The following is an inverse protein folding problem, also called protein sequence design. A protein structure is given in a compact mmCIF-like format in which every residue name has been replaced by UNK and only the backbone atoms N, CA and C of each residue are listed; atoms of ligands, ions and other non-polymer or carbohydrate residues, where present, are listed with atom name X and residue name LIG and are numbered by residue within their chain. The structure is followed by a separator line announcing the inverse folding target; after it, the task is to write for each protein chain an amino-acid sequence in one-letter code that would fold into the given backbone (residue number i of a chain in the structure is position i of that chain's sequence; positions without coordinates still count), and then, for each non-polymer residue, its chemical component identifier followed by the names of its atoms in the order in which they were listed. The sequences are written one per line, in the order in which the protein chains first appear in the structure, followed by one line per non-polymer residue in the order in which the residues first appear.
data_IF_842587564149
#
_entry.id   IF_842587564149
#
_cell.length_a   1.000
_cell.length_b   1.000
_cell.length_c   1.000
_cell.angle_alpha   90.00
_cell.angle_beta   90.00
_cell.angle_gamma   90.00
#
_symmetry.space_group_name_H-M   'P 1'
#
loop_
_entity.id
_entity.type
_entity.pdbx_description
1 polymer ?
#
# COMPACT_ATOMS: atom_id res chain seq x y z
N UNK A 1 -7.50 8.20 -33.58
CA UNK A 1 -7.77 7.87 -32.08
C UNK A 1 -9.76 7.84 -31.34
N UNK A 2 -9.93 6.75 -30.65
CA UNK A 2 -11.06 7.14 -30.77
C UNK A 2 -11.44 8.04 -29.34
N UNK A 3 -12.58 8.63 -28.92
CA UNK A 3 -13.17 9.76 -28.30
C UNK A 3 -12.88 9.29 -26.84
N UNK A 4 -12.54 10.59 -25.98
CA UNK A 4 -12.48 9.68 -24.69
C UNK A 4 -13.62 9.23 -23.95
N UNK A 5 -14.27 9.25 -24.10
CA UNK A 5 -16.19 8.97 -23.66
C UNK A 5 -16.80 7.15 -24.11
N UNK A 6 -15.47 6.85 -25.24
CA UNK A 6 -15.58 5.74 -25.73
C UNK A 6 -13.70 4.73 -25.40
N UNK A 7 -13.53 5.28 -24.08
CA UNK A 7 -12.73 4.40 -23.44
C UNK A 7 -12.80 3.71 -22.38
N UNK A 8 -12.08 2.92 -22.32
CA UNK A 8 -12.54 2.42 -20.77
C UNK A 8 -13.49 0.64 -21.05
N UNK A 9 -13.53 -0.01 -19.82
CA UNK A 9 -14.66 -1.18 -19.86
C UNK A 9 -16.01 -0.66 -18.53
N UNK A 10 -17.23 -0.73 -19.23
CA UNK A 10 -18.13 -0.28 -18.52
C UNK A 10 -17.84 -1.10 -16.68
N UNK A 11 -17.73 -0.84 -15.46
CA UNK A 11 -17.61 -1.73 -14.50
C UNK A 11 -16.69 -2.46 -14.42
N UNK A 12 -15.55 -1.89 -14.67
CA UNK A 12 -14.30 -2.21 -14.47
C UNK A 12 -13.32 -1.33 -13.39
N UNK A 13 -13.88 -0.92 -13.04
CA UNK A 13 -12.99 0.67 -12.25
C UNK A 13 -13.07 -0.52 -10.53
N UNK A 14 -12.24 -0.11 -10.26
CA UNK A 14 -11.55 -0.92 -8.69
C UNK A 14 -10.92 0.50 -7.97
N UNK A 15 -11.96 0.19 -6.62
CA UNK A 15 -11.43 1.42 -5.97
C UNK A 15 -9.72 1.25 -5.20
N UNK A 16 -9.15 2.40 -4.89
CA UNK A 16 -8.02 2.17 -4.10
C UNK A 16 -7.58 1.53 -2.82
N UNK A 17 -8.46 0.86 -2.53
CA UNK A 17 -8.69 0.06 -1.22
C UNK A 17 -8.43 -1.75 -1.93
N UNK A 18 -9.35 -1.50 -3.02
CA UNK A 18 -9.38 -2.56 -4.00
C UNK A 18 -7.40 -3.24 -4.74
N UNK A 19 -7.37 -1.86 -5.18
CA UNK A 19 -6.23 -2.02 -5.71
C UNK A 19 -4.53 -1.84 -4.93
N UNK A 20 -4.72 -1.45 -3.28
CA UNK A 20 -3.73 -1.72 -2.17
C UNK A 20 -3.98 -3.29 -1.69
N UNK A 21 -5.32 -3.88 -1.58
CA UNK A 21 -5.55 -5.60 -1.33
C UNK A 21 -4.68 -6.36 -2.72
N UNK A 22 -4.60 -6.12 -3.58
CA UNK A 22 -4.18 -6.97 -4.84
C UNK A 22 -2.58 -7.26 -4.26
N UNK A 23 -2.17 -6.41 -3.95
CA UNK A 23 -0.58 -6.87 -3.88
C UNK A 23 -0.09 -7.39 -2.36
N UNK A 24 -1.31 -7.30 -1.92
CA UNK A 24 -0.87 -7.86 -0.45
C UNK A 24 -1.63 -9.26 -0.22
N UNK A 25 -2.59 -8.64 0.52
CA UNK A 25 -3.83 -10.01 0.88
C UNK A 25 -4.13 -10.79 -0.25
N UNK A 26 -4.54 -10.20 -0.95
CA UNK A 26 -4.95 -10.88 -2.64
C UNK A 26 -3.62 -11.61 -3.01
N UNK A 27 -2.39 -11.00 -3.21
CA UNK A 27 -1.48 -11.57 -3.63
C UNK A 27 -1.03 -12.76 -2.87
N UNK A 28 -1.21 -12.92 -1.31
CA UNK A 28 -0.93 -14.18 -0.92
C UNK A 28 -1.71 -14.92 -0.87
N UNK A 29 -3.00 -14.48 -0.86
CA UNK A 29 -4.41 -15.74 -1.18
C UNK A 29 -3.79 -16.33 -2.75
N UNK A 30 -3.50 -15.91 -3.52
CA UNK A 30 -2.95 -16.31 -5.28
C UNK A 30 -2.09 -17.62 -5.17
N UNK A 31 -1.33 -17.06 -4.17
CA UNK A 31 0.30 -18.04 -3.65
C UNK A 31 -0.42 -19.08 -2.69
N UNK A 32 -1.01 -19.14 -1.85
CA UNK A 32 -1.38 -19.96 -0.72
C UNK A 32 -0.51 -19.77 0.51
N UNK A 33 0.08 -18.49 0.32
CA UNK A 33 0.89 -17.90 1.56
C UNK A 33 0.33 -17.29 2.74
N UNK A 34 0.74 -17.55 3.95
CA UNK A 34 0.11 -17.32 5.25
C UNK A 34 1.18 -15.60 5.64
N UNK A 35 0.84 -14.54 4.57
CA UNK A 35 1.40 -13.75 4.47
C UNK A 35 0.43 -12.36 4.06
N UNK A 36 0.75 -11.00 3.88
CA UNK A 36 -0.01 -10.22 3.44
C UNK A 36 -1.44 -9.82 4.93
N UNK A 37 -1.60 -10.53 5.58
CA UNK A 37 -2.49 -9.61 6.46
C UNK A 37 -1.36 -9.67 8.26
N UNK A 38 -1.66 -8.58 8.81
CA UNK A 38 -1.18 -8.52 10.27
C UNK A 38 -2.13 -8.96 10.91
N UNK A 39 -1.91 -10.73 11.13
CA UNK A 39 -3.64 -11.37 11.83
C UNK A 39 -2.52 -12.95 12.37
N UNK A 40 -3.33 -13.14 13.61
CA UNK A 40 -2.40 -14.44 14.01
C UNK A 40 -2.46 -15.54 12.94
N UNK A 41 -1.90 -15.91 13.50
CA UNK A 41 -1.43 -17.27 12.24
C UNK A 41 -0.52 -17.39 10.37
N UNK A 42 -0.52 -15.32 10.29
CA UNK A 42 0.43 -15.27 9.67
C UNK A 42 1.79 -15.31 9.86
N UNK A 43 2.63 -14.85 9.13
CA UNK A 43 4.05 -14.23 9.46
C UNK A 43 4.16 -13.03 9.36
N UNK A 44 5.16 -12.21 10.11
CA UNK A 44 5.11 -10.77 10.38
C UNK A 44 6.16 -10.74 9.30
N UNK A 45 5.37 -9.87 8.13
CA UNK A 45 5.79 -9.66 6.79
C UNK A 45 5.05 -8.03 6.65
N UNK A 46 6.26 -6.70 7.00
CA UNK A 46 5.82 -5.97 7.11
C UNK A 46 6.83 -5.01 6.54
N UNK A 47 6.51 -3.50 6.04
CA UNK A 47 7.08 -2.64 5.43
C UNK A 47 6.80 -1.55 6.45
N UNK A 48 7.63 -0.93 7.42
CA UNK A 48 7.22 0.47 8.07
C UNK A 48 7.84 1.40 7.34
N UNK A 49 7.31 2.59 7.19
CA UNK A 49 6.74 3.70 6.16
C UNK A 49 7.31 5.17 7.60
N UNK A 50 7.92 5.67 7.20
CA UNK A 50 7.78 6.71 7.37
C UNK A 50 7.72 7.96 6.92
N UNK A 51 6.96 9.33 7.32
CA UNK A 51 7.05 10.37 6.31
C UNK A 51 7.87 11.34 6.49
N UNK A 52 8.42 12.18 5.96
CA UNK A 52 9.42 13.16 6.06
C UNK A 52 9.01 14.39 5.85
N UNK A 53 9.23 15.48 6.12
CA UNK A 53 8.76 16.78 5.71
C UNK A 53 9.98 17.38 4.96
N UNK A 54 11.30 16.76 5.37
CA UNK A 54 12.50 17.43 4.65
C UNK A 54 12.87 16.53 3.44
N UNK A 55 12.06 15.59 3.47
CA UNK A 55 12.65 14.48 2.34
C UNK A 55 11.76 13.93 1.40
N UNK A 56 11.63 13.84 0.46
CA UNK A 56 10.02 13.08 -0.66
C UNK A 56 9.00 14.01 -0.46
N UNK A 57 8.27 13.06 -0.91
CA UNK A 57 7.10 13.78 -0.74
C UNK A 57 5.69 13.04 -0.45
N UNK A 58 6.20 12.49 0.62
CA UNK A 58 5.17 11.62 1.51
C UNK A 58 5.21 12.56 3.05
N UNK A 59 3.70 13.78 2.75
CA UNK A 59 3.68 14.45 3.58
C UNK A 59 2.66 14.02 4.82
N UNK A 60 2.50 13.41 5.44
CA UNK A 60 1.20 13.18 7.01
C UNK A 60 0.79 14.52 7.41
N UNK A 61 -0.41 14.83 7.72
CA UNK A 61 -1.29 16.00 8.23
C UNK A 61 -1.98 15.58 9.06
N UNK A 62 -1.72 15.45 10.74
CA UNK A 62 -2.54 14.58 11.18
C UNK A 62 -3.76 15.97 11.35
N UNK A 63 -3.94 16.72 11.24
CA UNK A 63 -5.25 17.52 11.55
C UNK A 63 -6.14 17.26 10.34
N UNK A 64 -5.71 17.04 9.02
CA UNK A 64 -6.33 16.85 7.68
C UNK A 64 -6.82 15.59 7.40
N UNK A 65 -5.55 14.46 7.42
CA UNK A 65 -5.56 12.97 6.90
C UNK A 65 -6.50 12.27 7.93
N UNK A 66 -7.51 11.84 7.13
CA UNK A 66 -7.80 10.50 7.85
C UNK A 66 -6.56 9.09 7.21
N UNK A 67 -7.13 8.29 8.41
CA UNK A 67 -6.49 6.83 7.84
C UNK A 67 -6.40 6.47 6.47
N UNK A 68 -7.38 6.73 5.46
CA UNK A 68 -7.51 6.42 4.62
C UNK A 68 -6.66 7.10 3.70
N UNK A 69 -6.33 8.81 3.93
CA UNK A 69 -5.86 9.54 3.17
C UNK A 69 -4.45 9.27 3.50
N UNK A 70 -4.23 8.84 4.84
CA UNK A 70 -2.60 8.50 5.08
C UNK A 70 -2.00 7.27 4.28
N UNK A 71 -3.54 6.42 4.35
CA UNK A 71 -2.77 5.15 3.55
C UNK A 71 -3.05 5.34 1.74
N UNK A 72 -3.70 6.47 1.14
CA UNK A 72 -3.64 7.11 -0.24
C UNK A 72 -2.45 7.49 -0.47
N UNK A 73 -2.05 8.31 0.38
CA UNK A 73 -0.52 9.30 0.38
C UNK A 73 0.86 7.81 0.44
N UNK A 74 0.69 6.89 1.45
CA UNK A 74 1.70 6.20 1.09
C UNK A 74 1.52 5.29 -0.40
N UNK A 75 0.87 5.19 -0.93
CA UNK A 75 1.04 4.09 -1.81
C UNK A 75 1.18 5.06 -3.01
N UNK A 76 0.67 6.51 -3.33
CA UNK A 76 0.47 7.12 -4.37
C UNK A 76 2.00 8.21 -3.94
N UNK A 77 2.41 8.20 -3.22
CA UNK A 77 4.03 8.94 -2.91
C UNK A 77 5.16 8.80 -2.12
N UNK A 78 4.91 7.46 -1.19
CA UNK A 78 5.92 7.31 -0.75
C UNK A 78 7.41 6.91 -1.30
N UNK A 79 8.14 7.48 -0.77
CA UNK A 79 9.84 6.64 -2.09
C UNK A 79 10.06 5.53 -1.26
N UNK A 80 11.43 5.55 -1.48
CA UNK A 80 12.76 4.53 -1.23
C UNK A 80 13.06 4.93 0.20
N UNK A 81 13.12 6.15 -0.02
CA UNK A 81 13.57 6.93 1.35
C UNK A 81 12.69 7.36 2.58
N UNK A 82 11.15 6.85 2.81
CA UNK A 82 10.10 6.58 3.83
C UNK A 82 10.00 5.48 3.93
N UNK A 83 10.87 4.31 3.44
CA UNK A 83 10.86 2.55 3.82
C UNK A 83 12.10 2.78 5.07
N UNK A 84 11.64 2.54 6.36
CA UNK A 84 12.54 2.80 7.69
C UNK A 84 12.73 1.40 7.77
N UNK A 85 12.02 0.55 8.37
CA UNK A 85 12.26 -1.32 8.25
C UNK A 85 11.82 -2.24 7.43
N UNK A 86 12.36 -2.96 7.55
CA UNK A 86 11.78 -4.03 6.51
C UNK A 86 11.45 -5.47 7.33
N UNK A 87 10.59 -6.12 7.42
CA UNK A 87 10.56 -7.60 8.24
C UNK A 87 9.86 -8.87 7.23
N UNK A 88 10.56 -10.13 7.10
CA UNK A 88 10.67 -10.67 6.90
C UNK A 88 10.64 -11.56 7.31
N UNK A 89 9.39 -13.14 7.33
CA UNK A 89 8.87 -14.00 8.54
C UNK A 89 9.89 -13.24 9.85
N UNK A 90 9.30 -12.84 10.71
CA UNK A 90 9.09 -12.42 11.78
C UNK A 90 10.75 -11.57 12.04
N UNK A 91 11.50 -11.50 10.97
CA UNK A 91 12.95 -11.10 11.04
C UNK A 91 13.33 -9.98 10.89
N UNK A 92 13.63 -8.90 11.25
CA UNK A 92 14.42 -7.76 10.51
C UNK A 92 15.76 -7.40 9.77
N UNK A 93 15.33 -6.93 8.62
CA UNK A 93 16.13 -7.36 7.53
C UNK A 93 16.91 -5.66 6.71
N UNK A 94 15.77 -5.20 6.99
CA UNK A 94 16.35 -3.35 6.99
C UNK A 94 16.34 -2.48 8.24
#
# INVERSE_FOLDING_TARGET
MQPASQHGTPSSRISFVEAFWMPTAGGAQVLDAKTGLLAKNHHYDAIVVEANKDVGNLHIWSEFDSPKDILEKIICLAQKENVKCVWVQDKLII
#
